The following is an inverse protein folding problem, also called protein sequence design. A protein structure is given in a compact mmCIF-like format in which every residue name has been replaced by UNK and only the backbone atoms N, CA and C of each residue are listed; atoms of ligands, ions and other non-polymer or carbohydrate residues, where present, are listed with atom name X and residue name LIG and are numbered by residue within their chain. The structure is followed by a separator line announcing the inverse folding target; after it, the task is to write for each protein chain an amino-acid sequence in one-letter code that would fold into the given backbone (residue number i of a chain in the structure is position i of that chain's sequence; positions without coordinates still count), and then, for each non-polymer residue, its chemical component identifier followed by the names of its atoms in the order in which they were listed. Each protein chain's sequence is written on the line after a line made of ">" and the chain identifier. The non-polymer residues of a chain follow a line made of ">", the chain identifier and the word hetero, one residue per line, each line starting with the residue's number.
data_IF_244427869356
#
_entry.id   IF_244427869356
#
_cell.length_a   1.000
_cell.length_b   1.000
_cell.length_c   1.000
_cell.angle_alpha   90.00
_cell.angle_beta   90.00
_cell.angle_gamma   90.00
#
_symmetry.space_group_name_H-M   'P 1'
#
loop_
_entity.id
_entity.type
_entity.pdbx_description
1 polymer ?
#
# COMPACT_ATOMS: atom_id res chain seq x y z
N UNK A 1 -4.26 10.10 19.21
CA UNK A 1 -2.54 9.71 19.26
C UNK A 1 -2.42 9.09 17.76
N UNK A 2 -1.12 9.88 17.47
CA UNK A 2 -0.18 9.32 16.21
C UNK A 2 0.29 8.06 16.80
N UNK A 3 -0.12 7.06 16.99
CA UNK A 3 1.01 5.91 17.01
C UNK A 3 0.78 5.45 15.62
N UNK A 4 1.89 6.04 14.52
CA UNK A 4 2.62 5.19 13.75
C UNK A 4 3.25 4.15 14.03
N UNK A 5 3.22 3.17 13.26
CA UNK A 5 4.00 1.85 13.51
C UNK A 5 5.22 1.78 12.61
N UNK A 6 5.14 2.07 11.13
CA UNK A 6 6.23 2.25 10.14
C UNK A 6 5.75 3.37 9.36
N UNK A 7 6.95 3.84 8.62
CA UNK A 7 7.02 4.50 8.10
C UNK A 7 7.45 3.88 6.50
N UNK A 8 6.45 3.82 5.22
CA UNK A 8 6.98 3.82 4.08
C UNK A 8 7.70 4.76 2.98
N UNK A 9 8.70 5.11 3.20
CA UNK A 9 9.74 6.16 2.40
C UNK A 9 9.92 5.59 0.67
N UNK A 10 9.25 5.47 -0.57
CA UNK A 10 9.65 5.91 -1.89
C UNK A 10 10.79 7.02 -1.99
N UNK A 11 11.84 6.09 -2.76
CA UNK A 11 12.54 6.95 -3.62
C UNK A 11 12.40 6.94 -5.23
N UNK A 12 12.14 7.43 -5.76
CA UNK A 12 12.17 7.35 -7.61
C UNK A 12 13.85 7.60 -7.63
N UNK A 13 14.05 6.78 -8.44
CA UNK A 13 15.29 6.55 -9.22
C UNK A 13 15.30 6.35 -10.66
N UNK A 14 14.98 7.68 -11.29
CA UNK A 14 14.66 7.71 -12.74
C UNK A 14 14.10 6.60 -13.57
N UNK A 15 15.24 6.26 -14.57
CA UNK A 15 14.63 5.04 -15.52
C UNK A 15 15.36 3.57 -14.90
N UNK A 16 15.28 3.57 -13.72
CA UNK A 16 16.05 2.41 -12.77
C UNK A 16 14.82 1.64 -12.06
N UNK A 17 13.76 2.26 -11.76
CA UNK A 17 12.71 2.31 -10.95
C UNK A 17 12.35 2.66 -9.90
N UNK A 18 11.85 2.52 -8.64
CA UNK A 18 11.76 3.18 -7.51
C UNK A 18 12.26 2.00 -6.51
N UNK A 19 12.97 2.73 -5.35
CA UNK A 19 13.32 2.31 -4.41
C UNK A 19 11.88 2.26 -2.84
N UNK A 20 11.59 1.44 -2.31
CA UNK A 20 10.37 1.53 -1.05
C UNK A 20 11.64 1.15 0.23
N UNK A 21 11.95 1.78 1.13
CA UNK A 21 12.33 1.56 2.41
C UNK A 21 11.49 1.99 4.04
N UNK A 22 11.15 1.01 4.57
CA UNK A 22 9.79 0.26 5.74
C UNK A 22 11.34 0.90 6.44
N UNK A 23 10.89 2.04 7.33
CA UNK A 23 11.09 2.11 8.78
C UNK A 23 10.40 2.10 10.07
N UNK A 24 11.05 1.43 11.31
CA UNK A 24 10.17 1.00 12.14
C UNK A 24 10.15 2.93 13.03
N UNK A 25 9.22 3.12 14.33
CA UNK A 25 9.28 4.18 14.63
C UNK A 25 10.22 5.08 15.39
N UNK A 26 11.61 3.85 15.58
CA UNK A 26 13.10 4.39 15.83
C UNK A 26 13.46 4.70 14.88
N UNK A 27 13.14 5.07 13.80
CA UNK A 27 13.76 5.09 12.91
C UNK A 27 14.95 4.09 11.58
N UNK A 28 14.82 2.75 12.44
CA UNK A 28 15.66 1.83 11.91
C UNK A 28 15.15 1.12 11.01
N UNK A 29 15.78 0.66 9.95
CA UNK A 29 14.98 -0.25 8.49
C UNK A 29 14.95 -1.61 9.07
N UNK A 30 13.34 -1.61 8.93
CA UNK A 30 12.72 -3.17 8.97
C UNK A 30 12.38 -4.03 7.94
N UNK A 31 12.43 -3.00 6.20
CA UNK A 31 11.92 -3.62 5.11
C UNK A 31 12.98 -2.93 4.20
N UNK A 32 12.85 -3.75 2.96
CA UNK A 32 12.92 -2.96 1.98
C UNK A 32 12.45 -3.51 0.59
N UNK A 33 12.12 -2.57 -0.53
CA UNK A 33 11.22 -3.21 -1.65
C UNK A 33 11.97 -2.42 -3.32
N UNK A 34 12.46 -2.96 -4.09
CA UNK A 34 12.57 -2.53 -5.20
C UNK A 34 11.56 -3.09 -6.31
N UNK A 35 10.99 -1.77 -7.05
CA UNK A 35 10.27 -1.91 -8.30
C UNK A 35 11.14 -1.85 -9.47
N UNK A 36 11.21 -2.91 -10.04
CA UNK A 36 11.85 -2.17 -11.30
C UNK A 36 10.87 -1.49 -12.57
N UNK A 37 11.43 -0.25 -13.12
CA UNK A 37 10.55 0.31 -14.20
C UNK A 37 10.42 -0.07 -15.22
N UNK A 38 10.23 -1.54 -15.92
CA UNK A 38 9.92 -2.25 -16.95
C UNK A 38 9.17 -3.46 -16.71
N UNK A 39 8.71 -3.85 -15.62
CA UNK A 39 7.76 -4.82 -15.43
C UNK A 39 6.28 -4.01 -15.59
N UNK A 40 5.76 -4.55 -17.04
CA UNK A 40 4.23 -4.31 -16.96
C UNK A 40 3.38 -5.83 -16.08
N UNK A 41 3.81 -6.63 -15.39
CA UNK A 41 2.89 -7.38 -14.15
C UNK A 41 3.86 -6.79 -13.30
N UNK A 42 3.56 -6.84 -11.78
CA UNK A 42 3.52 -5.98 -10.68
C UNK A 42 3.64 -7.49 -9.84
N UNK A 43 5.11 -7.87 -9.76
CA UNK A 43 5.72 -8.65 -8.99
C UNK A 43 6.62 -8.39 -8.18
N UNK A 44 5.93 -7.85 -6.48
CA UNK A 44 7.03 -6.91 -5.78
C UNK A 44 6.73 -7.56 -4.96
N UNK A 45 8.31 -7.69 -4.49
CA UNK A 45 9.02 -8.18 -3.08
C UNK A 45 9.47 -7.48 -2.04
N UNK A 46 8.82 -7.90 -0.70
CA UNK A 46 9.19 -6.91 0.36
C UNK A 46 10.64 -7.71 1.07
N UNK A 47 11.40 -7.47 1.34
CA UNK A 47 12.78 -7.87 1.90
C UNK A 47 12.85 -7.56 3.59
N UNK A 48 13.45 -8.02 4.26
CA UNK A 48 14.02 -7.65 5.76
C UNK A 48 14.70 -6.14 5.50
N UNK A 49 15.89 -6.65 4.66
CA UNK A 49 16.93 -5.07 4.29
C UNK A 49 17.02 -5.59 3.10
N UNK A 50 18.43 -4.20 2.14
CA UNK A 50 18.73 -3.99 0.74
C UNK A 50 19.91 -5.08 0.52
N UNK A 51 20.28 -6.27 1.12
CA UNK A 51 20.65 -7.46 0.64
C UNK A 51 19.98 -8.06 -0.05
N UNK A 52 18.93 -7.91 0.08
CA UNK A 52 17.12 -8.98 -0.43
C UNK A 52 17.68 -10.64 -0.53
N UNK A 53 18.51 -10.86 0.77
CA UNK A 53 18.45 -12.01 1.15
C UNK A 53 17.49 -12.99 1.94
N UNK A 54 16.60 -12.37 2.62
CA UNK A 54 15.50 -12.66 3.14
C UNK A 54 13.98 -11.93 2.48
N UNK A 55 13.30 -12.93 1.93
CA UNK A 55 12.00 -12.13 1.47
C UNK A 55 10.96 -12.30 2.72
N UNK A 56 9.95 -11.50 3.03
CA UNK A 56 9.21 -11.08 4.15
C UNK A 56 8.04 -10.94 3.29
N UNK A 57 7.25 -10.59 2.20
CA UNK A 57 6.02 -10.72 1.48
C UNK A 57 6.31 -11.10 0.05
N UNK A 58 5.75 -11.36 -0.67
CA UNK A 58 5.52 -11.39 -2.23
C UNK A 58 3.86 -10.75 -2.31
N UNK A 59 3.99 -9.98 -3.22
CA UNK A 59 2.67 -9.10 -4.13
C UNK A 59 2.89 -9.56 -5.22
N UNK A 60 1.81 -10.20 -6.00
CA UNK A 60 1.17 -10.53 -7.39
C UNK A 60 0.22 -9.99 -7.92
N UNK A 61 0.45 -9.24 -9.24
CA UNK A 61 -0.68 -8.49 -9.69
C UNK A 61 -0.85 -9.51 -10.37
N UNK A 62 -2.51 -9.67 -10.55
CA UNK A 62 -3.74 -9.90 -11.62
C UNK A 62 -4.65 -9.37 -12.40
N UNK A 63 -4.80 -9.16 -13.72
CA UNK A 63 -5.87 -8.70 -13.86
C UNK A 63 -7.34 -9.10 -13.73
N UNK A 64 -8.05 -9.08 -13.54
CA UNK A 64 -9.23 -9.33 -13.44
C UNK A 64 -10.80 -9.15 -14.68
N UNK A 65 -11.27 -10.09 -15.66
CA UNK A 65 -11.95 -9.72 -16.85
C UNK A 65 -12.33 -7.94 -16.71
N UNK A 66 -12.64 -7.86 -15.18
CA UNK A 66 -14.03 -6.70 -14.81
C UNK A 66 -13.06 -5.59 -14.64
N UNK A 67 -12.37 -5.34 -15.71
CA UNK A 67 -11.28 -3.96 -15.18
C UNK A 67 -11.23 -3.26 -13.70
N UNK A 68 -10.55 -4.38 -13.10
CA UNK A 68 -10.42 -4.11 -11.40
C UNK A 68 -8.59 -4.67 -11.49
N UNK A 69 -7.90 -4.58 -11.01
CA UNK A 69 -6.63 -5.25 -10.34
C UNK A 69 -6.58 -5.67 -9.19
N UNK A 70 -6.30 -7.17 -9.23
CA UNK A 70 -6.24 -7.57 -8.29
C UNK A 70 -4.99 -8.05 -7.80
N UNK A 71 -4.34 -7.91 -6.19
CA UNK A 71 -3.03 -7.89 -5.92
C UNK A 71 -2.59 -9.15 -4.66
N UNK A 72 -2.85 -10.34 -5.02
CA UNK A 72 -2.50 -11.35 -4.24
C UNK A 72 -0.76 -11.23 -3.13
N UNK A 73 -1.21 -11.26 -2.04
CA UNK A 73 -0.31 -10.82 -1.19
C UNK A 73 0.27 -13.31 -0.12
N UNK A 74 1.68 -12.82 -0.84
CA UNK A 74 1.66 -14.40 -0.40
C UNK A 74 2.72 -14.12 0.99
N UNK A 75 2.64 -15.50 1.75
CA UNK A 75 3.72 -15.70 2.59
C UNK A 75 5.00 -16.12 1.45
N UNK A 76 6.03 -15.70 1.67
CA UNK A 76 7.20 -16.10 1.02
C UNK A 76 7.66 -17.55 1.18
N UNK A 77 7.68 -18.13 2.99
CA UNK A 77 8.19 -19.03 3.42
C UNK A 77 7.95 -20.08 3.28
N UNK A 78 6.33 -20.19 3.23
CA UNK A 78 4.98 -21.22 2.78
C UNK A 78 4.72 -21.06 1.40
N UNK A 79 4.47 -20.22 0.83
CA UNK A 79 3.96 -20.35 -0.40
C UNK A 79 2.24 -19.75 -0.06
N UNK A 80 2.11 -19.52 0.68
CA UNK A 80 0.50 -19.41 1.43
C UNK A 80 0.02 -18.25 0.96
N UNK A 81 -0.92 -17.93 0.32
CA UNK A 81 -1.62 -16.84 0.06
C UNK A 81 -1.93 -16.08 1.44
N UNK A 82 -1.76 -14.98 1.85
CA UNK A 82 -2.50 -14.25 3.09
C UNK A 82 -3.96 -13.55 2.61
N UNK A 83 -4.16 -13.20 1.59
CA UNK A 83 -5.19 -12.19 0.91
C UNK A 83 -4.89 -11.65 -0.06
N UNK A 84 -5.97 -10.82 -0.42
CA UNK A 84 -5.98 -10.57 -1.81
C UNK A 84 -6.56 -8.76 -1.61
N UNK A 85 -5.45 -7.54 -2.13
CA UNK A 85 -6.33 -6.48 -2.72
C UNK A 85 -6.65 -6.06 -3.75
N UNK A 86 -8.08 -5.89 -3.95
CA UNK A 86 -9.00 -5.75 -4.87
C UNK A 86 -8.88 -4.09 -5.38
N UNK A 87 -8.35 -3.12 -6.21
CA UNK A 87 -8.87 -2.17 -6.32
C UNK A 87 -10.41 -2.07 -7.13
N UNK A 88 -11.28 -1.47 -6.75
CA UNK A 88 -12.36 -0.87 -7.53
C UNK A 88 -12.42 -0.48 -8.58
N UNK A 89 -12.66 -0.88 -9.94
CA UNK A 89 -12.45 -0.11 -11.03
C UNK A 89 -13.76 0.51 -11.80
N UNK A 90 -13.67 1.61 -12.45
CA UNK A 90 -14.81 2.39 -13.18
C UNK A 90 -16.01 2.93 -12.16
N UNK A 91 -16.58 2.08 -11.20
CA UNK A 91 -17.38 2.90 -10.16
C UNK A 91 -17.29 4.41 -9.38
N UNK A 92 -15.83 4.13 -9.49
CA UNK A 92 -14.76 4.95 -9.29
C UNK A 92 -13.86 6.10 -9.56
N UNK A 93 -14.86 6.99 -10.29
CA UNK A 93 -14.35 8.50 -11.43
C UNK A 93 -14.01 9.01 -10.19
N UNK A 94 -14.78 9.36 -9.13
CA UNK A 94 -14.38 9.78 -7.86
C UNK A 94 -13.73 10.05 -6.83
N UNK A 95 -13.21 8.32 -6.46
CA UNK A 95 -12.83 7.83 -5.45
C UNK A 95 -11.72 6.15 -5.58
N UNK A 96 -10.34 6.23 -4.54
CA UNK A 96 -10.09 4.94 -5.00
C UNK A 96 -10.40 4.07 -3.70
N UNK A 97 -11.34 3.23 -3.87
CA UNK A 97 -11.76 2.16 -2.81
C UNK A 97 -10.97 0.83 -2.99
N UNK A 98 -9.86 0.17 -1.90
CA UNK A 98 -10.13 -0.62 -2.25
C UNK A 98 -10.54 -2.19 -1.20
N UNK A 99 -10.20 -2.84 -1.66
CA UNK A 99 -11.19 -4.42 -0.68
C UNK A 99 -10.32 -5.10 -0.32
N UNK A 100 -10.21 -5.40 1.48
CA UNK A 100 -8.94 -6.67 1.12
C UNK A 100 -9.88 -7.79 1.30
N UNK A 101 -9.61 -9.33 0.72
CA UNK A 101 -10.14 -10.42 0.82
C UNK A 101 -9.40 -10.85 1.69
N UNK A 102 -9.66 -12.29 2.09
CA UNK A 102 -9.48 -13.77 3.10
C UNK A 102 -8.63 -14.47 1.66
N UNK A 103 -8.08 -15.74 1.94
CA UNK A 103 -7.86 -16.37 1.12
C UNK A 103 -8.54 -17.54 0.30
N UNK A 104 -9.95 -17.41 1.16
CA UNK A 104 -11.03 -17.74 0.47
C UNK A 104 -12.16 -16.74 -0.53
N UNK A 105 -11.61 -15.45 0.04
CA UNK A 105 -12.60 -14.58 -1.24
C UNK A 105 -13.26 -13.60 -0.66
N UNK A 106 -13.65 -13.85 0.71
CA UNK A 106 -13.84 -13.16 1.47
C UNK A 106 -13.82 -11.77 1.94
N UNK A 107 -14.61 -10.49 1.13
CA UNK A 107 -14.22 -9.39 1.74
C UNK A 107 -13.74 -8.97 3.41
N UNK A 108 -12.82 -8.79 4.13
CA UNK A 108 -12.63 -8.49 5.46
C UNK A 108 -12.66 -7.60 6.07
N UNK A 109 -12.17 -6.39 4.73
CA UNK A 109 -11.80 -4.97 5.41
C UNK A 109 -11.92 -3.94 3.58
N UNK A 110 -12.30 -2.86 3.93
CA UNK A 110 -12.33 -1.99 2.82
C UNK A 110 -11.19 -1.03 3.38
N UNK A 111 -10.65 -0.34 2.54
CA UNK A 111 -9.93 0.80 2.66
C UNK A 111 -10.56 1.93 2.22
N UNK A 112 -10.67 3.12 2.52
CA UNK A 112 -11.46 4.07 2.09
C UNK A 112 -10.12 5.57 1.93
N UNK A 113 -10.19 6.38 1.08
CA UNK A 113 -10.03 7.82 1.41
C UNK A 113 -10.68 8.37 2.11
N UNK A 114 -10.29 9.27 3.15
CA UNK A 114 -10.80 10.39 3.94
C UNK A 114 -11.24 11.59 3.67
N UNK A 115 -10.85 12.11 2.72
CA UNK A 115 -11.06 13.27 2.15
C UNK A 115 -12.14 13.71 1.18
N UNK A 116 -12.69 13.34 0.67
CA UNK A 116 -14.12 13.87 -0.43
C UNK A 116 -13.92 15.08 -1.51
N UNK A 117 -13.54 16.03 -0.32
CA UNK A 117 -13.75 17.60 -0.86
C UNK A 117 -12.03 17.48 -1.34
N UNK A 118 -11.37 17.29 -0.23
CA UNK A 118 -9.93 17.31 -1.08
C UNK A 118 -9.58 16.66 -2.08
N UNK A 119 -9.96 15.40 -2.65
CA UNK A 119 -10.03 15.01 -3.63
C UNK A 119 -11.02 15.21 -5.11
N UNK A 120 -11.47 16.24 -4.93
CA UNK A 120 -12.15 17.23 -5.75
C UNK A 120 -10.90 18.23 -6.29
N UNK A 121 -10.69 18.76 -4.86
CA UNK A 121 -9.68 20.03 -5.00
C UNK A 121 -8.49 19.39 -5.73
N UNK A 122 -7.75 18.70 -4.82
CA UNK A 122 -6.55 17.79 -5.66
C UNK A 122 -6.48 17.29 -7.42
N UNK A 123 -7.51 17.24 -8.34
CA UNK A 123 -7.70 17.34 -9.87
C UNK A 123 -8.06 18.72 -10.11
N UNK A 124 -7.87 20.00 -9.40
CA UNK A 124 -7.55 21.41 -9.74
C UNK A 124 -6.77 22.11 -9.38
N UNK A 125 -6.34 21.70 -7.92
CA UNK A 125 -4.98 22.69 -7.32
C UNK A 125 -4.03 21.93 -7.22
N UNK A 126 -3.35 21.22 -8.24
CA UNK A 126 -2.04 20.37 -8.29
C UNK A 126 -2.22 19.46 -7.44
N UNK A 127 -1.06 18.69 -7.46
CA UNK A 127 -0.69 17.42 -5.77
C UNK A 127 -0.10 17.80 -5.41
N UNK A 128 -0.43 18.80 -4.30
CA UNK A 128 0.39 19.42 -3.17
C UNK A 128 -0.77 18.99 -1.83
N UNK A 129 -1.61 18.25 -2.30
CA UNK A 129 -2.18 17.77 -0.69
C UNK A 129 -2.25 16.13 -0.73
N UNK A 130 -1.15 16.00 1.06
CA UNK A 130 -1.54 14.69 1.51
C UNK A 130 -2.92 14.33 1.48
N UNK A 131 -2.51 13.10 0.58
CA UNK A 131 -3.53 11.95 0.96
C UNK A 131 -3.87 11.33 2.23
N UNK A 132 -5.10 10.63 3.12
CA UNK A 132 -5.41 9.75 4.04
C UNK A 132 -5.99 8.87 3.61
N UNK A 133 -6.09 7.54 4.44
CA UNK A 133 -6.35 6.52 4.40
C UNK A 133 -6.94 5.92 5.64
N UNK A 134 -8.03 5.65 5.43
CA UNK A 134 -8.66 4.23 6.22
C UNK A 134 -8.81 3.23 6.11
N UNK A 135 -8.80 1.89 6.61
CA UNK A 135 -8.96 0.62 6.77
C UNK A 135 -9.43 0.05 7.96
N UNK A 136 -10.77 -0.11 7.33
CA UNK A 136 -12.10 -0.49 8.06
C UNK A 136 -12.08 -2.08 7.83
N UNK A 137 -12.07 -2.66 9.16
CA UNK A 137 -12.56 -4.39 9.48
C UNK A 137 -14.17 -4.43 9.83
N UNK A 138 -14.40 -5.78 10.42
CA UNK A 138 -15.97 -6.00 10.65
C UNK A 138 -15.62 -5.13 12.10
N UNK A 139 -14.76 -5.21 12.94
CA UNK A 139 -14.43 -4.57 13.74
C UNK A 139 -14.28 -2.98 14.25
N UNK A 140 -14.35 -2.42 12.99
CA UNK A 140 -13.71 -1.30 12.83
C UNK A 140 -12.56 -0.75 12.59
N UNK A 141 -12.29 0.38 12.70
CA UNK A 141 -10.63 0.82 12.53
C UNK A 141 -9.88 0.28 12.60
N UNK A 142 -8.92 -0.77 11.74
CA UNK A 142 -7.79 -1.60 11.42
C UNK A 142 -6.20 -0.76 11.53
N UNK A 143 -6.06 -0.21 10.79
CA UNK A 143 -5.32 0.68 10.18
C UNK A 143 -4.90 2.30 9.47
N UNK A 144 -4.86 3.05 9.51
CA UNK A 144 -4.60 4.46 8.97
C UNK A 144 -3.42 4.31 8.41
N UNK A 145 -3.62 5.43 6.72
CA UNK A 145 -2.08 5.20 6.13
C UNK A 145 -1.96 6.89 5.75
N UNK A 146 -1.12 7.49 6.19
CA UNK A 146 -0.81 9.25 6.29
C UNK A 146 -0.11 9.52 5.45
N UNK A 147 -0.13 10.20 3.96
CA UNK A 147 1.14 10.86 3.02
C UNK A 147 1.54 12.14 4.45
N UNK A 148 2.63 12.54 3.80
CA UNK A 148 3.10 13.34 4.15
C UNK A 148 3.88 14.22 3.05
N UNK A 149 3.31 15.16 3.40
CA UNK A 149 3.47 16.21 2.64
C UNK A 149 5.17 16.46 1.80
N UNK A 150 5.72 15.85 0.83
CA UNK A 150 7.33 16.38 0.56
C UNK A 150 7.43 16.37 -0.75
N UNK A 151 8.28 17.42 -1.38
CA UNK A 151 8.04 17.53 -3.14
C UNK A 151 9.26 16.80 -3.91
N UNK A 152 9.84 16.15 -2.96
CA UNK A 152 10.77 15.31 -3.63
C UNK A 152 11.27 13.69 -3.15
N UNK A 153 9.99 13.38 -2.00
CA UNK A 153 10.15 11.97 -1.39
C UNK A 153 8.94 11.44 -1.01
N UNK A 154 7.82 10.59 -1.68
CA UNK A 154 6.74 10.22 -1.40
C UNK A 154 6.83 9.47 0.45
N UNK A 155 6.12 9.74 1.53
CA UNK A 155 6.42 8.99 2.79
C UNK A 155 4.71 8.81 3.26
N UNK A 156 4.90 7.69 3.51
CA UNK A 156 3.49 6.98 3.92
C UNK A 156 3.65 6.64 5.29
N UNK A 157 3.11 7.01 6.17
CA UNK A 157 2.99 6.55 7.99
C UNK A 157 2.04 5.90 8.34
N UNK A 158 2.11 4.45 8.30
CA UNK A 158 0.88 3.45 8.69
C UNK A 158 1.09 3.46 10.32
N UNK A 159 -0.28 3.61 10.41
CA UNK A 159 -0.95 3.42 12.16
C UNK A 159 -1.82 2.11 11.86
N UNK A 160 -0.97 1.14 12.74
CA UNK A 160 -2.19 0.11 13.41
C UNK A 160 -2.69 0.28 14.44
N UNK A 161 -3.65 0.27 14.61
CA UNK A 161 -4.99 0.31 15.81
C UNK A 161 -4.85 -1.24 16.65
N UNK A 162 -4.47 -0.78 17.77
CA UNK A 162 -4.55 -1.78 18.63
C UNK A 162 -5.39 -2.68 18.60
N UNK A 163 -4.99 -3.85 18.56
CA UNK A 163 -6.35 -5.30 18.67
C UNK A 163 -6.45 -5.27 17.08
N UNK A 164 -5.91 -4.99 16.37
CA UNK A 164 -6.10 -5.10 15.14
C UNK A 164 -6.03 -6.68 14.39
N UNK A 165 -7.05 -6.85 14.13
CA UNK A 165 -7.03 -8.53 13.41
C UNK A 165 -6.69 -8.80 12.00
N UNK A 166 -6.45 -8.49 11.27
CA UNK A 166 -5.65 -7.89 10.07
C UNK A 166 -4.33 -8.59 10.39
N UNK A 167 -3.65 -9.44 9.34
CA UNK A 167 -1.94 -9.91 9.72
C UNK A 167 -1.15 -8.66 9.21
N UNK A 168 -0.48 -8.49 9.81
CA UNK A 168 0.69 -7.09 9.60
C UNK A 168 1.37 -6.74 8.24
N UNK A 169 1.27 -8.22 7.41
CA UNK A 169 1.79 -8.03 6.29
C UNK A 169 0.82 -7.97 4.86
N UNK A 170 -0.32 -7.83 5.51
CA UNK A 170 -1.73 -7.55 4.69
C UNK A 170 -1.98 -5.95 4.50
N UNK A 171 -1.25 -4.92 5.95
CA UNK A 171 -1.32 -3.92 6.33
C UNK A 171 0.16 -3.34 5.12
N UNK A 172 0.62 -3.76 5.90
CA UNK A 172 1.91 -3.68 4.56
C UNK A 172 2.20 -3.58 3.87
N UNK A 173 1.50 -4.53 2.56
CA UNK A 173 1.14 -4.94 1.21
C UNK A 173 0.44 -3.60 0.67
N UNK A 174 -0.85 -3.22 1.25
CA UNK A 174 -1.38 -2.00 1.05
C UNK A 174 -1.06 -0.56 1.51
N UNK A 175 -0.08 -0.85 2.25
CA UNK A 175 0.24 0.95 1.85
C UNK A 175 1.93 0.73 1.18
N UNK A 176 2.31 -0.57 0.64
CA UNK A 176 3.36 -0.73 -0.58
C UNK A 176 2.61 -0.01 -1.80
N UNK A 177 1.20 -0.98 -1.63
CA UNK A 177 0.26 -0.85 -3.25
C UNK A 177 0.06 0.58 -3.59
N UNK A 178 -0.25 1.59 -2.42
CA UNK A 178 -0.80 3.18 -2.13
C UNK A 178 0.64 3.60 -2.49
N UNK A 179 1.88 3.48 -1.96
CA UNK A 179 2.72 4.32 -2.56
C UNK A 179 3.54 3.39 -3.90
N UNK A 180 3.22 2.67 -5.04
CA UNK A 180 3.61 2.23 -5.87
C UNK A 180 2.43 3.03 -6.89
N UNK A 181 1.05 3.05 -6.87
CA UNK A 181 0.14 3.72 -7.97
C UNK A 181 0.36 5.06 -7.29
N UNK A 182 0.25 5.75 -5.89
CA UNK A 182 0.15 7.20 -6.19
C UNK A 182 1.28 8.21 -6.61
N UNK A 183 2.68 6.94 -6.92
CA UNK A 183 3.36 7.92 -7.05
C UNK A 183 4.13 7.51 -8.53
N UNK A 184 3.04 6.76 -9.55
CA UNK A 184 2.94 7.12 -11.06
C UNK A 184 1.95 8.25 -11.18
N UNK A 185 0.94 8.76 -10.27
CA UNK A 185 0.29 9.80 -11.03
C UNK A 185 0.53 10.96 -10.65
N UNK A 186 2.07 11.50 -10.08
CA UNK A 186 2.63 12.40 -10.06
C UNK A 186 3.86 12.33 -11.55
#
# INVERSE_FOLDING_TARGET
>A
MNNCNYLIRRKVLSFLGAKFHIFDNAGNPVGFCRQKAFKLKEDIRVYSDESQCQELLTILARNIIDFSACYDVFDPASGMLLGSWVRKGWSSIVRDNWVLLDPAGNRIAELKEDDLALAVIRRFLCNLIPQSYTLHGYYGLQAEYKQCFNPFVFKLKVGITPGCSIHPYLILAGGILLAAIEGRQN
#
